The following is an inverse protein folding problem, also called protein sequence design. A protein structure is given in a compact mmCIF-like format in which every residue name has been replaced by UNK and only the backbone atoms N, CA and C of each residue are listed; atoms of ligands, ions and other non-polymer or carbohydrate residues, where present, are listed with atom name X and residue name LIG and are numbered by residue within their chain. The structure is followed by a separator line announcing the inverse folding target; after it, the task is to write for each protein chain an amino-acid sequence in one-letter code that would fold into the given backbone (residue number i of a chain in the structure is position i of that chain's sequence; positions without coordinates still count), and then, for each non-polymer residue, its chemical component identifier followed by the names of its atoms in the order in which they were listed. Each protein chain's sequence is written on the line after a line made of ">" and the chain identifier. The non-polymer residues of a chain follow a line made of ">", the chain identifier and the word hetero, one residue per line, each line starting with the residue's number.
data_IF_390478146613
#
_entry.id   IF_390478146613
#
_cell.length_a   1.000
_cell.length_b   1.000
_cell.length_c   1.000
_cell.angle_alpha   90.00
_cell.angle_beta   90.00
_cell.angle_gamma   90.00
#
_symmetry.space_group_name_H-M   'P 1'
#
loop_
_entity.id
_entity.type
_entity.pdbx_description
1 polymer ?
#
# COMPACT_ATOMS: atom_id res chain seq x y z
N UNK A 1 -55.75 32.20 -27.46
CA UNK A 1 -54.40 32.64 -27.49
C UNK A 1 -53.79 32.72 -25.51
N UNK A 2 -53.71 31.40 -25.28
CA UNK A 2 -53.46 31.58 -23.78
C UNK A 2 -52.38 30.61 -23.31
N UNK A 3 -51.19 31.55 -23.41
CA UNK A 3 -49.38 30.76 -23.07
C UNK A 3 -49.79 30.85 -21.82
N UNK A 4 -49.49 29.62 -21.01
CA UNK A 4 -49.28 29.20 -19.19
C UNK A 4 -47.75 29.53 -18.97
N UNK A 5 -46.96 29.67 -18.44
CA UNK A 5 -45.58 29.45 -17.71
C UNK A 5 -45.21 28.12 -17.66
N UNK A 6 -44.01 27.58 -17.74
CA UNK A 6 -43.52 26.40 -17.41
C UNK A 6 -42.20 26.29 -16.01
N UNK A 7 -42.82 25.67 -15.20
CA UNK A 7 -42.21 25.71 -13.77
C UNK A 7 -40.68 24.62 -13.94
N UNK A 8 -39.63 24.93 -13.04
CA UNK A 8 -38.54 23.88 -13.26
C UNK A 8 -38.72 22.55 -12.88
N UNK A 9 -38.25 21.65 -13.42
CA UNK A 9 -38.07 20.24 -12.83
C UNK A 9 -37.90 19.71 -11.56
N UNK A 10 -38.92 19.28 -10.79
CA UNK A 10 -38.50 18.43 -9.50
C UNK A 10 -37.29 17.51 -9.11
N UNK A 11 -36.69 17.97 -7.62
CA UNK A 11 -35.58 16.98 -6.99
C UNK A 11 -36.05 15.77 -6.82
N UNK A 12 -35.49 14.48 -6.96
CA UNK A 12 -35.87 13.33 -6.23
C UNK A 12 -36.44 11.77 -6.47
N UNK A 13 -34.99 11.27 -7.66
CA UNK A 13 -35.68 10.02 -7.31
C UNK A 13 -34.44 9.42 -6.07
N UNK A 14 -35.59 8.35 -5.51
CA UNK A 14 -35.10 7.64 -4.39
C UNK A 14 -33.87 6.68 -4.53
N UNK A 15 -32.86 6.88 -4.12
CA UNK A 15 -32.09 6.25 -3.93
C UNK A 15 -32.55 4.58 -3.35
N UNK A 16 -32.18 3.14 -3.23
CA UNK A 16 -32.43 2.53 -2.01
C UNK A 16 -31.63 2.41 -1.40
N UNK A 17 -32.10 2.47 0.23
CA UNK A 17 -31.33 2.98 1.54
C UNK A 17 -30.88 1.44 2.21
N UNK A 18 -29.79 1.02 1.42
CA UNK A 18 -29.11 0.01 2.13
C UNK A 18 -29.10 0.25 3.56
N UNK A 19 -29.26 -0.36 4.10
CA UNK A 19 -29.25 -0.55 5.83
C UNK A 19 -27.69 -0.39 6.65
N UNK A 20 -27.18 -0.07 7.62
CA UNK A 20 -26.02 -0.19 8.30
C UNK A 20 -25.42 -1.46 9.00
N UNK A 21 -26.39 -2.26 8.42
CA UNK A 21 -26.35 -3.38 8.77
C UNK A 21 -26.09 -4.40 8.25
N UNK A 22 -25.90 -4.69 7.01
CA UNK A 22 -24.98 -5.26 5.78
C UNK A 22 -23.29 -5.15 6.22
N UNK A 23 -23.22 -3.56 7.11
CA UNK A 23 -21.89 -3.41 7.11
C UNK A 23 -21.68 -4.22 8.85
N UNK A 24 -21.43 -5.37 9.01
CA UNK A 24 -20.67 -6.29 9.72
C UNK A 24 -19.25 -5.92 9.93
N UNK A 25 -18.50 -5.23 10.67
CA UNK A 25 -17.18 -5.11 10.47
C UNK A 25 -16.47 -6.69 10.64
N UNK A 26 -15.70 -7.23 9.68
CA UNK A 26 -15.29 -8.78 9.38
C UNK A 26 -14.15 -8.46 10.78
N UNK A 27 -13.83 -9.69 11.67
CA UNK A 27 -13.22 -9.58 13.17
C UNK A 27 -11.73 -9.32 12.81
N UNK A 28 -10.96 -8.93 13.95
CA UNK A 28 -9.60 -8.41 13.61
C UNK A 28 -8.72 -9.36 12.54
N UNK A 29 -7.52 -8.44 12.42
CA UNK A 29 -7.08 -9.05 10.80
C UNK A 29 -6.86 -10.28 11.19
N UNK A 30 -7.28 -11.40 10.44
CA UNK A 30 -5.88 -12.02 9.93
C UNK A 30 -5.06 -11.92 8.99
N UNK A 31 -4.08 -11.35 9.08
CA UNK A 31 -2.55 -11.01 7.90
C UNK A 31 -2.83 -12.53 7.50
N UNK A 32 -2.94 -12.61 6.33
CA UNK A 32 -2.19 -14.37 5.86
C UNK A 32 -1.38 -14.49 6.24
N UNK A 33 -1.25 -15.59 6.76
CA UNK A 33 0.14 -15.93 8.15
C UNK A 33 1.48 -15.98 6.66
N UNK A 34 2.64 -15.41 8.08
CA UNK A 34 3.53 -16.14 7.09
C UNK A 34 3.96 -17.15 6.57
N UNK A 35 3.97 -17.44 5.36
CA UNK A 35 4.01 -18.61 4.26
C UNK A 35 2.61 -18.87 3.21
N UNK A 36 1.76 -18.19 3.40
CA UNK A 36 0.74 -18.43 2.41
C UNK A 36 0.84 -17.03 0.80
N UNK A 37 1.81 -16.55 0.55
CA UNK A 37 2.45 -15.36 0.02
C UNK A 37 3.84 -15.43 -0.33
N UNK A 38 5.06 -15.88 -1.10
CA UNK A 38 6.13 -16.03 -0.74
C UNK A 38 6.97 -15.05 -0.73
N UNK A 39 6.30 -13.73 -1.35
CA UNK A 39 6.71 -12.31 -1.28
C UNK A 39 6.33 -11.28 -0.33
N UNK A 40 5.87 -11.91 1.15
CA UNK A 40 5.29 -11.16 2.06
C UNK A 40 6.49 -11.54 3.57
N UNK A 41 7.14 -10.40 3.25
CA UNK A 41 8.50 -10.84 4.79
C UNK A 41 7.89 -10.39 5.84
N UNK A 42 7.13 -11.60 6.76
CA UNK A 42 6.96 -11.05 8.13
C UNK A 42 7.63 -11.28 8.57
N UNK A 43 8.40 -10.31 9.25
CA UNK A 43 9.61 -10.01 9.98
C UNK A 43 9.35 -9.61 11.54
N UNK A 44 9.01 -10.10 12.55
CA UNK A 44 8.77 -9.96 13.69
C UNK A 44 10.51 -9.37 14.13
N UNK A 45 9.95 -7.87 14.19
CA UNK A 45 10.87 -7.04 14.48
C UNK A 45 11.39 -7.24 16.36
N UNK A 46 13.11 -7.76 16.38
CA UNK A 46 13.82 -8.39 17.35
C UNK A 46 13.65 -6.82 18.24
N UNK A 47 12.91 -5.71 18.29
CA UNK A 47 12.92 -4.76 18.98
C UNK A 47 12.25 -4.92 20.74
N UNK A 48 12.01 -4.79 21.54
CA UNK A 48 11.40 -4.87 22.87
C UNK A 48 9.73 -4.89 22.74
N UNK A 49 8.97 -5.09 23.29
CA UNK A 49 7.44 -5.12 22.40
C UNK A 49 6.97 -3.73 23.39
N UNK A 50 6.75 -2.78 22.50
CA UNK A 50 5.85 -1.16 22.87
C UNK A 50 4.48 -2.10 23.61
N UNK A 51 4.01 -1.52 24.72
CA UNK A 51 3.05 -1.90 25.52
C UNK A 51 2.36 -1.12 25.03
N UNK A 52 1.03 -2.33 24.99
CA UNK A 52 -0.65 -2.25 24.02
C UNK A 52 -1.31 -1.12 23.82
N UNK A 53 -1.45 -0.21 23.36
CA UNK A 53 -2.81 0.60 23.20
C UNK A 53 -3.84 0.04 21.95
N UNK A 54 -4.71 -0.68 22.55
CA UNK A 54 -5.80 -0.84 21.34
C UNK A 54 -6.10 0.44 20.79
N UNK A 55 -6.33 0.76 19.60
CA UNK A 55 -7.03 1.67 18.88
C UNK A 55 -6.88 1.74 17.51
N UNK A 56 -8.21 1.86 16.73
CA UNK A 56 -8.93 2.12 15.89
C UNK A 56 -8.35 2.52 14.37
N UNK A 57 -8.31 2.13 13.41
CA UNK A 57 -7.13 2.17 12.38
C UNK A 57 -6.78 3.50 12.32
N UNK A 58 -5.66 3.71 11.50
CA UNK A 58 -4.78 4.62 11.05
C UNK A 58 -5.49 6.14 11.16
N UNK A 59 -5.15 6.97 12.40
CA UNK A 59 -5.85 8.34 12.46
C UNK A 59 -4.61 9.19 11.08
N UNK A 60 -5.62 10.26 10.72
CA UNK A 60 -4.64 11.74 10.24
C UNK A 60 -3.70 12.08 10.97
N UNK A 61 -3.46 11.80 12.24
CA UNK A 61 -2.64 12.07 13.03
C UNK A 61 -1.27 10.96 12.93
N UNK A 62 -1.45 9.73 12.84
CA UNK A 62 -0.53 8.84 12.72
C UNK A 62 0.03 8.66 11.63
N UNK A 63 -0.90 8.82 10.18
CA UNK A 63 -0.61 9.00 8.87
C UNK A 63 0.83 10.25 9.04
N UNK A 64 0.46 11.15 9.07
CA UNK A 64 1.09 12.52 9.07
C UNK A 64 2.47 12.11 9.93
N UNK A 65 2.50 11.17 11.23
CA UNK A 65 3.66 11.33 11.81
C UNK A 65 4.28 10.33 11.72
N UNK A 66 3.84 9.26 10.69
CA UNK A 66 5.05 8.07 9.83
C UNK A 66 5.60 8.71 8.69
N UNK A 67 5.24 10.15 8.27
CA UNK A 67 5.26 10.58 7.32
C UNK A 67 7.01 11.69 7.79
N UNK A 68 6.75 12.20 8.75
CA UNK A 68 7.66 12.92 9.24
C UNK A 68 8.70 12.17 10.06
N UNK A 69 8.65 10.58 10.49
CA UNK A 69 9.13 10.07 10.97
C UNK A 69 10.44 9.35 9.62
N UNK A 70 9.45 9.24 8.61
CA UNK A 70 10.04 8.99 7.60
C UNK A 70 11.74 9.99 6.48
N UNK A 71 10.79 11.16 6.90
CA UNK A 71 11.87 12.43 6.39
C UNK A 71 12.91 12.48 6.79
N UNK A 72 12.33 12.59 8.52
CA UNK A 72 13.98 12.51 9.34
C UNK A 72 14.36 11.00 9.00
N UNK A 73 13.94 9.41 8.78
CA UNK A 73 14.84 9.02 8.62
C UNK A 73 15.73 8.93 6.84
N UNK A 74 14.99 9.61 6.35
CA UNK A 74 15.94 9.37 5.12
C UNK A 74 17.43 10.85 4.81
N UNK A 75 17.01 11.75 6.01
CA UNK A 75 18.15 12.68 6.53
C UNK A 75 19.07 11.94 6.78
N UNK A 76 18.85 11.46 8.22
CA UNK A 76 20.01 10.83 9.14
C UNK A 76 20.67 9.52 8.54
N UNK A 77 20.15 9.02 7.40
CA UNK A 77 20.68 7.88 7.45
C UNK A 77 21.17 8.02 5.90
N UNK A 78 21.47 9.90 5.38
CA UNK A 78 21.93 9.72 3.89
C UNK A 78 21.23 9.22 3.12
N UNK A 79 19.69 9.32 2.71
CA UNK A 79 19.36 8.96 1.42
C UNK A 79 18.56 7.68 1.01
N UNK A 80 17.53 7.74 0.62
CA UNK A 80 16.90 6.24 0.35
C UNK A 80 17.51 4.77 0.11
N UNK A 81 19.14 5.42 -0.82
CA UNK A 81 19.60 3.94 -1.27
C UNK A 81 20.04 3.46 0.42
N UNK A 82 20.57 4.12 0.88
CA UNK A 82 20.95 3.52 2.35
C UNK A 82 19.74 2.47 3.39
N UNK A 83 18.99 3.36 3.36
CA UNK A 83 17.65 3.18 4.00
C UNK A 83 17.63 1.86 2.95
N UNK A 84 17.40 1.75 2.00
CA UNK A 84 16.65 0.34 1.13
C UNK A 84 18.24 -0.69 1.32
N UNK A 85 18.93 -0.29 1.30
CA UNK A 85 19.83 -1.93 1.58
C UNK A 85 20.26 -2.08 2.90
N UNK A 86 19.94 -0.83 4.15
CA UNK A 86 19.31 -1.39 5.81
C UNK A 86 18.53 -1.84 5.70
N UNK A 87 16.99 -2.16 5.36
CA UNK A 87 16.02 -2.26 5.39
C UNK A 87 15.59 -4.00 4.53
N UNK A 88 16.26 -4.27 3.43
CA UNK A 88 16.45 -4.90 2.87
C UNK A 88 17.95 -5.64 1.89
N UNK A 89 17.44 -7.07 2.18
CA UNK A 89 18.95 -8.30 1.76
C UNK A 89 19.06 -7.48 0.54
N UNK A 90 20.15 -6.74 -0.03
CA UNK A 90 20.69 -6.69 -1.17
C UNK A 90 21.72 -7.81 -1.59
N UNK A 91 21.37 -7.99 -3.13
CA UNK A 91 23.03 -8.57 -3.78
C UNK A 91 24.17 -7.39 -3.98
N UNK A 92 24.99 -7.63 -4.44
CA UNK A 92 26.84 -6.64 -3.53
C UNK A 92 26.41 -5.73 -4.80
N UNK A 93 25.65 -6.04 -6.36
CA UNK A 93 25.79 -5.68 -7.21
C UNK A 93 24.08 -4.40 -7.94
N UNK A 94 23.53 -4.56 -6.48
CA UNK A 94 22.07 -4.23 -6.78
C UNK A 94 22.08 -2.49 -6.36
N UNK A 95 21.63 -1.76 -7.19
CA UNK A 95 21.42 -0.50 -7.58
C UNK A 95 19.72 -0.13 -7.21
N UNK A 96 19.33 0.53 -6.12
CA UNK A 96 18.60 1.44 -6.34
C UNK A 96 18.26 2.04 -7.27
N UNK A 97 17.05 2.30 -7.78
CA UNK A 97 16.76 3.14 -9.27
C UNK A 97 15.90 4.03 -8.47
N UNK A 98 14.65 4.06 -7.64
CA UNK A 98 13.86 4.65 -7.82
C UNK A 98 12.91 4.04 -6.61
N UNK A 99 12.60 5.32 -5.18
CA UNK A 99 11.90 4.76 -4.06
C UNK A 99 10.37 6.34 -4.67
N UNK A 100 9.56 5.48 -3.79
CA UNK A 100 8.41 6.21 -4.25
C UNK A 100 7.44 6.07 -2.76
N UNK A 101 7.11 7.37 -2.19
CA UNK A 101 6.11 7.42 -1.07
C UNK A 101 4.62 7.22 -1.92
N UNK A 102 4.21 5.58 -1.39
CA UNK A 102 2.84 4.77 -1.72
C UNK A 102 1.69 4.96 -0.43
N UNK A 103 1.02 3.72 -0.92
CA UNK A 103 -0.11 3.17 -0.04
C UNK A 103 -0.19 1.93 -1.29
N UNK A 104 0.43 0.77 0.17
CA UNK A 104 -0.18 -0.38 -0.33
C UNK A 104 -2.02 -0.70 -0.07
N UNK A 105 -2.50 -1.09 -1.27
CA UNK A 105 -3.77 -1.24 -0.85
C UNK A 105 -3.98 -2.57 -0.48
N UNK A 106 -5.10 -3.30 0.65
CA UNK A 106 -5.04 -4.30 1.47
C UNK A 106 -6.78 -4.45 1.87
N UNK A 107 -7.17 -5.58 1.80
CA UNK A 107 -8.79 -5.53 2.40
C UNK A 107 -9.40 -4.72 3.39
N UNK A 108 -8.27 -4.93 4.43
CA UNK A 108 -8.27 -4.05 5.85
C UNK A 108 -8.14 -2.44 5.63
N UNK A 109 -7.74 -2.35 4.53
CA UNK A 109 -7.36 -0.62 4.49
C UNK A 109 -5.87 -0.28 3.58
N UNK A 110 -5.53 0.92 3.58
CA UNK A 110 -4.55 1.05 2.48
C UNK A 110 -3.45 0.97 3.94
N UNK A 111 -2.04 0.24 3.89
CA UNK A 111 -1.04 0.51 4.53
C UNK A 111 0.07 1.54 3.86
N UNK A 112 0.02 2.47 4.67
CA UNK A 112 1.34 3.76 4.37
C UNK A 112 2.82 3.51 4.24
N UNK A 113 3.64 3.80 3.05
CA UNK A 113 5.01 3.55 3.21
C UNK A 113 5.38 3.40 1.94
N UNK A 114 6.84 3.05 1.52
CA UNK A 114 7.62 3.16 0.22
C UNK A 114 7.99 1.90 -0.42
N UNK A 115 7.83 2.02 -2.15
CA UNK A 115 8.10 1.75 -2.96
C UNK A 115 9.01 2.08 -3.18
N UNK A 116 10.15 0.79 -3.18
CA UNK A 116 11.54 0.70 -3.56
C UNK A 116 11.66 -0.17 -4.90
N UNK A 117 12.26 0.45 -6.16
CA UNK A 117 13.07 -0.22 -7.01
C UNK A 117 14.35 -0.50 -7.19
N UNK A 118 14.86 -1.51 -7.50
CA UNK A 118 15.85 -1.74 -7.87
C UNK A 118 16.12 -2.61 -9.47
N UNK A 119 17.66 -2.41 -9.50
CA UNK A 119 17.95 -3.69 -10.52
C UNK A 119 17.44 -4.92 -10.51
N UNK A 120 17.32 -5.40 -9.33
CA UNK A 120 16.97 -6.75 -8.86
C UNK A 120 15.47 -7.26 -8.26
N UNK A 121 14.71 -6.11 -7.81
CA UNK A 121 13.53 -6.62 -7.42
C UNK A 121 12.75 -5.15 -6.97
N UNK A 122 11.55 -5.40 -6.88
CA UNK A 122 10.21 -4.47 -6.43
C UNK A 122 10.32 -4.82 -4.95
N UNK A 123 10.26 -3.67 -4.33
CA UNK A 123 10.29 -3.73 -2.40
C UNK A 123 9.64 -2.72 -1.69
N UNK A 124 8.76 -3.28 -1.17
CA UNK A 124 7.91 -2.07 -0.20
C UNK A 124 8.29 -2.67 1.26
N UNK A 125 7.95 -1.30 1.99
CA UNK A 125 8.28 -1.16 3.38
C UNK A 125 6.75 -0.30 4.11
N UNK A 126 5.98 -0.35 5.27
CA UNK A 126 5.39 -0.32 5.83
C UNK A 126 6.33 1.31 6.69
N UNK A 127 5.67 2.51 6.56
CA UNK A 127 5.84 3.63 7.54
C UNK A 127 6.34 3.01 9.41
N UNK A 128 5.37 2.60 9.55
CA UNK A 128 5.31 2.25 10.56
C UNK A 128 4.84 0.28 11.14
N UNK A 129 5.00 -0.19 11.91
CA UNK A 129 4.14 -1.35 12.77
C UNK A 129 2.93 -1.21 12.17
N UNK A 130 2.22 -2.47 11.29
CA UNK A 130 1.09 -3.17 10.96
C UNK A 130 0.73 -3.75 11.93
N UNK A 131 -0.42 -3.65 13.57
CA UNK A 131 -1.09 -4.47 13.87
C UNK A 131 -1.39 -5.99 12.93
N UNK A 132 -1.25 -7.10 13.80
CA UNK A 132 -2.20 -8.59 13.40
C UNK A 132 -2.13 -9.40 14.45
N UNK A 133 -3.29 -10.15 14.20
CA UNK A 133 -3.00 -11.21 15.27
C UNK A 133 -2.81 -12.62 15.09
N UNK A 134 -1.81 -13.28 16.06
CA UNK A 134 -1.39 -14.20 16.16
C UNK A 134 -2.01 -15.86 16.20
N UNK A 135 -1.15 -16.92 15.99
CA UNK A 135 -2.12 -17.77 15.92
C UNK A 135 -3.17 -18.06 17.38
N UNK A 136 -2.27 -17.74 18.32
CA UNK A 136 -2.52 -17.36 19.53
C UNK A 136 -3.79 -16.57 19.86
N UNK A 137 -4.00 -16.14 19.15
CA UNK A 137 -4.77 -14.79 19.22
C UNK A 137 -4.52 -13.24 20.07
N UNK A 138 -3.32 -13.40 19.66
CA UNK A 138 -2.86 -12.35 20.63
C UNK A 138 -2.36 -11.04 19.42
N UNK A 139 -2.86 -10.05 19.88
CA UNK A 139 -2.13 -8.60 18.51
C UNK A 139 -0.82 -8.59 18.93
N UNK A 140 -0.18 -8.58 17.62
CA UNK A 140 1.35 -8.15 17.55
C UNK A 140 1.12 -7.00 16.44
N UNK A 141 2.27 -6.29 16.37
CA UNK A 141 2.91 -5.87 15.27
C UNK A 141 3.94 -5.92 14.64
N UNK A 142 4.78 -5.88 13.35
CA UNK A 142 5.38 -6.13 12.44
C UNK A 142 5.66 -4.63 11.80
N UNK A 143 7.01 -4.40 10.96
CA UNK A 143 6.69 -3.66 9.62
C UNK A 143 6.24 -4.48 8.60
N UNK A 144 5.31 -4.43 7.81
CA UNK A 144 5.17 -5.13 6.22
C UNK A 144 6.16 -5.04 5.48
N UNK A 145 6.30 -5.94 4.93
CA UNK A 145 7.34 -5.85 3.70
C UNK A 145 6.77 -7.14 2.75
N UNK A 146 7.27 -6.35 1.47
CA UNK A 146 7.13 -7.06 -0.23
C UNK A 146 8.50 -6.74 -0.48
N UNK A 147 8.79 -8.28 -1.11
CA UNK A 147 10.44 -8.04 -1.79
C UNK A 147 9.52 -9.30 -3.04
N UNK A 148 9.41 -8.38 -4.28
CA UNK A 148 8.93 -8.98 -5.96
C UNK A 148 10.49 -9.37 -6.33
N UNK A 149 11.22 -10.36 -6.86
CA UNK A 149 12.21 -9.96 -7.68
C UNK A 149 11.73 -9.43 -9.39
N UNK A 150 12.57 -9.20 -10.13
CA UNK A 150 12.30 -8.21 -11.32
C UNK A 150 11.53 -9.63 -11.78
N UNK A 151 12.35 -11.10 -12.09
CA UNK A 151 12.08 -11.79 -13.21
C UNK A 151 10.83 -12.32 -12.66
N UNK A 152 10.43 -12.00 -11.41
CA UNK A 152 8.82 -12.40 -10.82
C UNK A 152 7.62 -11.65 -11.31
N UNK A 153 8.60 -10.48 -11.52
CA UNK A 153 7.21 -9.65 -12.15
C UNK A 153 6.82 -9.70 -13.71
N UNK A 154 5.35 -10.27 -13.70
CA UNK A 154 4.84 -10.77 -14.63
C UNK A 154 4.18 -9.46 -15.32
N UNK A 155 3.49 -8.62 -14.70
CA UNK A 155 2.83 -7.48 -15.20
C UNK A 155 2.86 -6.29 -14.16
N UNK A 156 2.28 -5.03 -14.63
CA UNK A 156 2.32 -3.73 -14.41
C UNK A 156 1.02 -3.05 -15.32
N UNK A 157 0.36 -2.87 -14.58
CA UNK A 157 -1.29 -2.49 -14.78
C UNK A 157 -1.32 -1.13 -14.16
N UNK A 158 -1.33 0.02 -14.82
CA UNK A 158 -2.26 1.53 -14.08
C UNK A 158 -3.14 1.47 -14.66
N UNK A 159 -4.48 1.86 -13.66
CA UNK A 159 -5.45 1.60 -13.26
C UNK A 159 -6.39 3.41 -12.52
N UNK A 160 -7.62 3.26 -12.87
CA UNK A 160 -8.18 4.39 -11.73
C UNK A 160 -9.33 3.70 -11.41
N UNK A 161 -10.16 4.12 -10.18
CA UNK A 161 -11.13 3.72 -9.67
C UNK A 161 -12.36 4.45 -10.82
N UNK A 162 -13.67 3.11 -10.66
CA UNK A 162 -14.71 3.73 -12.00
C UNK A 162 -15.60 4.88 -10.95
N UNK A 163 -15.84 4.67 -9.88
CA UNK A 163 -16.42 5.78 -8.95
C UNK A 163 -15.85 6.92 -8.82
N UNK A 164 -14.46 6.82 -8.77
CA UNK A 164 -13.50 8.73 -8.55
C UNK A 164 -12.24 8.22 -9.90
N UNK A 165 -12.47 8.69 -10.86
CA UNK A 165 -11.08 9.10 -11.63
C UNK A 165 -9.98 9.86 -11.01
N UNK A 166 -10.33 10.23 -9.97
CA UNK A 166 -8.96 10.89 -9.31
C UNK A 166 -7.93 9.77 -8.79
N UNK A 167 -8.72 8.81 -7.65
CA UNK A 167 -8.28 7.30 -7.34
C UNK A 167 -6.89 6.79 -7.99
N UNK A 168 -6.18 6.97 -8.50
CA UNK A 168 -5.18 5.64 -9.63
C UNK A 168 -4.63 5.09 -8.79
N UNK A 169 -4.51 3.86 -9.12
CA UNK A 169 -3.94 2.46 -9.06
C UNK A 169 -2.87 1.90 -9.84
N UNK A 170 -2.08 1.04 -9.04
CA UNK A 170 -0.96 0.41 -10.17
C UNK A 170 -1.14 -0.99 -9.59
N UNK A 171 -1.73 -1.78 -10.35
CA UNK A 171 -1.37 -3.46 -9.97
C UNK A 171 -0.06 -3.98 -10.46
N UNK A 172 0.65 -4.97 -9.79
CA UNK A 172 1.89 -4.87 -10.04
C UNK A 172 1.66 -6.60 -9.75
N UNK A 173 1.09 -7.52 -10.47
CA UNK A 173 1.09 -8.94 -10.77
C UNK A 173 2.38 -9.95 -10.93
N UNK A 174 2.74 -10.99 -10.23
CA UNK A 174 3.72 -11.76 -10.12
C UNK A 174 3.43 -12.94 -10.89
N UNK A 175 4.56 -13.80 -10.97
CA UNK A 175 4.85 -14.62 -12.29
C UNK A 175 3.69 -15.97 -11.99
N UNK A 176 3.50 -15.88 -10.81
CA UNK A 176 2.63 -17.33 -10.11
C UNK A 176 1.11 -16.45 -9.00
N UNK A 177 0.74 -15.32 -9.96
CA UNK A 177 -0.83 -14.53 -9.58
C UNK A 177 -0.80 -13.94 -8.96
N UNK A 178 0.13 -13.74 -7.78
CA UNK A 178 -0.01 -12.78 -6.94
C UNK A 178 -0.15 -11.09 -6.72
N UNK A 179 -1.00 -10.49 -6.62
CA UNK A 179 -1.61 -9.15 -7.04
C UNK A 179 -1.35 -8.10 -5.61
N UNK A 180 -0.22 -7.52 -6.05
CA UNK A 180 -0.12 -6.15 -5.13
C UNK A 180 -0.92 -4.51 -5.99
N UNK A 181 -1.49 -3.92 -4.87
CA UNK A 181 -2.20 -2.84 -5.54
C UNK A 181 -1.79 -1.82 -4.84
N UNK A 182 -0.86 -0.72 -5.31
CA UNK A 182 -0.07 0.60 -4.84
C UNK A 182 -1.10 1.99 -5.41
N UNK A 183 -1.69 2.74 -4.05
CA UNK A 183 -2.31 3.79 -4.52
C UNK A 183 -1.09 5.24 -4.03
N UNK A 184 -2.21 6.43 -4.33
CA UNK A 184 -1.90 7.67 -3.42
C UNK A 184 -0.41 7.63 -3.51
N UNK A 185 0.72 7.46 -5.01
CA UNK A 185 1.59 8.12 -5.43
C UNK A 185 1.93 9.66 -5.89
N UNK A 186 2.48 10.63 -5.06
CA UNK A 186 2.77 11.59 -5.19
C UNK A 186 3.03 12.09 -6.95
N UNK A 187 3.66 11.42 -7.24
CA UNK A 187 4.17 11.18 -9.02
C UNK A 187 3.78 9.77 -9.41
N UNK A 188 2.53 10.02 -9.98
CA UNK A 188 1.82 8.40 -10.50
C UNK A 188 2.03 8.46 -11.69
N UNK A 189 2.72 8.78 -12.52
CA UNK A 189 3.01 8.43 -14.04
C UNK A 189 4.71 8.21 -13.81
N UNK A 190 5.74 8.97 -13.33
CA UNK A 190 6.82 8.48 -12.95
C UNK A 190 6.97 6.95 -12.42
N UNK A 191 6.15 6.61 -11.59
CA UNK A 191 6.25 5.50 -10.41
C UNK A 191 5.58 4.58 -11.92
N UNK A 192 4.06 4.77 -12.52
CA UNK A 192 4.34 3.62 -13.57
C UNK A 192 5.14 3.46 -14.87
N UNK A 193 5.79 4.90 -15.24
CA UNK A 193 6.99 4.31 -15.78
C UNK A 193 8.26 3.72 -15.43
N UNK A 194 8.70 3.60 -14.54
CA UNK A 194 9.54 2.83 -13.54
C UNK A 194 9.09 1.31 -13.16
N UNK A 195 8.10 1.31 -12.56
CA UNK A 195 7.55 0.37 -13.01
C UNK A 195 7.97 -0.78 -13.59
N UNK A 196 6.85 -0.42 -14.71
CA UNK A 196 6.51 -0.61 -16.65
C UNK A 196 8.18 -1.56 -16.82
N UNK A 197 9.31 -0.08 -16.61
CA UNK A 197 10.19 -0.84 -17.55
C UNK A 197 11.13 -1.74 -16.55
N UNK A 198 10.99 -1.59 -15.22
CA UNK A 198 11.36 -2.64 -13.92
C UNK A 198 10.30 -3.86 -14.91
N UNK A 199 9.10 -4.66 -15.18
CA UNK A 199 9.07 -5.46 -15.93
C UNK A 199 9.15 -5.69 -17.01
N UNK A 200 9.53 -5.00 -17.87
CA UNK A 200 10.06 -5.49 -18.84
C UNK A 200 11.29 -6.05 -19.03
N UNK A 201 11.95 -5.80 -18.20
CA UNK A 201 13.99 -6.56 -18.03
C UNK A 201 14.13 -5.30 -18.44
N UNK A 202 14.21 -4.16 -17.88
CA UNK A 202 14.91 -3.04 -18.78
C UNK A 202 16.57 -3.13 -18.57
N UNK A 203 17.29 -2.99 -19.46
CA UNK A 203 18.48 -3.38 -19.65
C UNK A 203 19.52 -2.52 -18.50
#
# INVERSE_FOLDING_TARGET
>A
MDSKPQAPPSEGAAYPRMSPEDLAPPPPPVVAPAGSNPYVLSSPSSGPPAKSAVKTGPSITDAAMGRIAQVSKVISEGGYDKIFQQTFECLPDEKLKKAYACYLSTSHGPIMGVLYVSTAKLAFCSDSPVAYVTEDNQTASAIYKIVVPVPHLRSVTPTASQQNPAERYIQVVSVDNHDFWFMGFVNYDSAVKCLQDAARGGA
#
